data_IF_775907582258
#
_entry.id   IF_775907582258
#
_cell.length_a   1.000
_cell.length_b   1.000
_cell.length_c   1.000
_cell.angle_alpha   90.00
_cell.angle_beta   90.00
_cell.angle_gamma   90.00
#
_symmetry.space_group_name_H-M   'P 1'
#
loop_
_entity.id
_entity.type
_entity.pdbx_description
1 polymer ?
#
# COMPACT_ATOMS: atom_id res chain seq x y z
N UNK A 1 -0.98 -41.36 1.61
CA UNK A 1 -1.65 -40.10 2.47
C UNK A 1 -0.82 -39.12 1.74
N UNK A 2 -1.31 -38.14 1.20
CA UNK A 2 -0.78 -36.88 0.49
C UNK A 2 -1.29 -35.54 1.32
N UNK A 3 -0.94 -34.95 2.18
CA UNK A 3 -1.98 -34.39 3.38
C UNK A 3 -1.71 -33.29 3.03
N UNK A 4 -0.53 -32.42 1.94
CA UNK A 4 -0.77 -31.02 1.67
C UNK A 4 -0.38 -30.98 0.23
N UNK A 5 -0.54 -29.81 -0.45
CA UNK A 5 -0.29 -29.54 -1.81
C UNK A 5 1.14 -30.17 -2.39
N UNK A 6 1.80 -29.88 -1.48
CA UNK A 6 3.63 -29.95 -2.20
C UNK A 6 4.10 -31.66 -1.82
N UNK A 7 4.28 -32.17 -2.70
CA UNK A 7 4.59 -33.79 -2.90
C UNK A 7 6.26 -33.90 -2.04
N UNK A 8 7.02 -33.61 -2.54
CA UNK A 8 9.05 -33.28 -1.83
C UNK A 8 8.80 -32.09 -1.30
N UNK A 9 9.31 -31.83 0.39
CA UNK A 9 9.63 -30.71 1.11
C UNK A 9 10.62 -30.84 1.80
N UNK A 10 11.63 -29.75 2.10
CA UNK A 10 12.01 -29.79 3.09
C UNK A 10 12.27 -29.84 4.80
N UNK A 11 12.34 -30.47 5.05
CA UNK A 11 11.93 -30.68 6.96
C UNK A 11 12.76 -29.63 7.62
N UNK A 12 13.09 -28.98 6.88
CA UNK A 12 14.18 -27.80 8.05
C UNK A 12 13.40 -26.87 8.59
N UNK A 13 12.48 -26.64 7.40
CA UNK A 13 11.25 -25.59 7.95
C UNK A 13 10.17 -25.97 9.34
N UNK A 14 9.83 -27.61 9.23
CA UNK A 14 9.48 -27.95 10.74
C UNK A 14 10.20 -28.15 11.80
N UNK A 15 11.30 -28.46 11.65
CA UNK A 15 12.53 -28.79 12.70
C UNK A 15 12.34 -27.33 12.92
N UNK A 16 12.65 -26.03 12.67
CA UNK A 16 13.09 -24.74 13.16
C UNK A 16 11.63 -24.49 13.66
N UNK A 17 10.58 -24.67 13.28
CA UNK A 17 9.37 -24.31 13.29
C UNK A 17 9.73 -24.94 15.32
N UNK A 18 9.75 -26.57 15.05
CA UNK A 18 9.55 -27.35 16.29
C UNK A 18 10.27 -26.37 17.23
N UNK A 19 12.07 -25.83 17.18
CA UNK A 19 12.92 -25.90 17.45
C UNK A 19 12.49 -24.24 18.68
N UNK A 20 11.63 -23.21 17.48
CA UNK A 20 11.35 -22.39 17.99
C UNK A 20 10.27 -22.10 19.63
N UNK A 21 9.01 -23.00 18.72
CA UNK A 21 7.96 -23.17 19.95
C UNK A 21 8.36 -24.05 21.17
N UNK A 22 9.66 -24.99 21.20
CA UNK A 22 9.90 -25.27 22.46
C UNK A 22 11.00 -24.01 23.24
N UNK A 23 11.48 -23.40 22.45
CA UNK A 23 12.74 -22.34 23.01
C UNK A 23 11.82 -21.30 23.50
N UNK A 24 10.68 -20.86 22.80
CA UNK A 24 9.95 -19.97 23.27
C UNK A 24 8.88 -20.24 24.66
N UNK A 25 8.97 -21.47 24.45
CA UNK A 25 7.88 -21.95 25.15
C UNK A 25 6.10 -20.92 25.27
N UNK A 26 5.31 -21.31 26.67
CA UNK A 26 4.09 -20.44 26.53
C UNK A 26 4.65 -18.84 27.20
N UNK A 27 5.77 -19.23 28.49
CA UNK A 27 5.91 -17.86 28.62
C UNK A 27 6.59 -16.99 27.88
N UNK A 28 7.36 -17.48 26.65
CA UNK A 28 7.75 -16.85 25.52
C UNK A 28 6.95 -15.81 24.71
N UNK A 29 5.96 -16.59 24.87
CA UNK A 29 4.94 -16.46 23.62
C UNK A 29 3.99 -15.16 24.29
N UNK A 30 3.71 -15.41 25.16
CA UNK A 30 3.33 -14.76 26.75
C UNK A 30 3.93 -13.22 26.53
N UNK A 31 5.08 -13.61 26.88
CA UNK A 31 6.23 -11.87 26.91
C UNK A 31 5.87 -11.32 25.68
N UNK A 32 5.94 -11.97 24.36
CA UNK A 32 5.93 -11.20 23.02
C UNK A 32 5.00 -10.72 22.71
N UNK A 33 3.40 -11.55 23.16
CA UNK A 33 2.50 -10.70 23.54
C UNK A 33 2.04 -10.25 23.88
N UNK A 34 2.41 -9.43 24.86
CA UNK A 34 2.39 -8.24 25.68
C UNK A 34 3.05 -7.20 25.30
N UNK A 35 4.40 -7.44 24.48
CA UNK A 35 5.19 -6.12 24.11
C UNK A 35 4.23 -6.10 22.88
N UNK A 36 4.18 -6.73 21.74
CA UNK A 36 2.69 -6.19 20.80
C UNK A 36 2.03 -5.60 21.43
N UNK A 37 1.05 -5.24 23.04
CA UNK A 37 -0.07 -5.08 23.19
C UNK A 37 0.47 -3.71 23.55
N UNK A 38 1.40 -3.49 24.91
CA UNK A 38 2.27 -2.37 24.80
C UNK A 38 2.06 -1.65 23.72
N UNK A 39 3.07 -1.95 22.59
CA UNK A 39 3.13 -1.01 21.25
C UNK A 39 1.96 -0.63 20.71
N UNK A 40 1.12 -1.43 20.86
CA UNK A 40 -0.10 -1.44 19.82
C UNK A 40 -0.65 -0.30 21.09
N UNK A 41 -0.87 -0.04 22.35
CA UNK A 41 -1.59 1.09 23.10
C UNK A 41 -1.20 2.85 23.04
N UNK A 42 0.89 2.33 22.94
CA UNK A 42 1.86 3.46 22.93
C UNK A 42 1.45 3.96 21.45
N UNK A 43 1.92 3.55 20.29
CA UNK A 43 1.47 3.82 18.34
C UNK A 43 -0.10 4.25 18.88
N UNK A 44 -0.99 3.20 19.03
CA UNK A 44 -2.58 4.01 18.63
C UNK A 44 -2.76 5.19 19.34
N UNK A 45 -2.56 5.59 20.62
CA UNK A 45 -2.23 6.51 21.08
C UNK A 45 -1.71 7.56 20.58
N UNK A 46 -0.37 8.33 20.37
CA UNK A 46 0.36 8.23 19.61
C UNK A 46 0.05 8.84 18.06
N UNK A 47 -0.45 8.13 17.56
CA UNK A 47 -1.66 7.97 16.46
C UNK A 47 -2.21 9.19 16.10
N UNK A 48 -3.25 9.13 17.91
CA UNK A 48 -4.33 9.56 17.93
C UNK A 48 -4.15 11.31 17.79
N UNK A 49 -3.13 11.05 18.75
CA UNK A 49 -2.53 12.41 18.91
C UNK A 49 -2.16 13.64 17.74
N UNK A 50 -1.27 12.98 16.94
CA UNK A 50 -1.69 13.43 15.59
C UNK A 50 -2.50 13.81 14.73
N UNK A 51 -3.37 13.43 14.90
CA UNK A 51 -4.83 13.68 14.60
C UNK A 51 -5.24 12.42 12.97
N UNK A 52 -5.09 11.67 13.37
CA UNK A 52 -5.47 10.38 12.66
C UNK A 52 -6.90 9.86 13.02
N UNK A 53 -7.48 9.15 12.22
CA UNK A 53 -9.04 8.25 12.71
C UNK A 53 -8.17 6.92 12.90
N UNK A 54 -8.08 5.39 13.83
CA UNK A 54 -7.82 4.30 13.40
C UNK A 54 -8.88 3.73 13.19
N UNK A 55 -9.12 3.08 12.45
CA UNK A 55 -10.04 2.16 11.89
C UNK A 55 -10.55 0.72 12.87
N UNK A 56 -11.57 1.05 13.50
CA UNK A 56 -11.87 -0.41 15.04
C UNK A 56 -11.15 -0.15 15.19
N UNK A 57 -11.49 -1.29 16.65
CA UNK A 57 -10.65 -1.42 17.47
C UNK A 57 -9.51 -2.27 17.30
N UNK A 58 -8.24 -1.64 17.26
CA UNK A 58 -6.67 -2.62 16.57
C UNK A 58 -6.54 -3.82 17.43
N UNK A 59 -6.20 -4.97 16.78
CA UNK A 59 -5.40 -5.84 17.58
C UNK A 59 -3.90 -5.77 17.51
N UNK A 60 -3.01 -6.69 17.06
CA UNK A 60 -2.07 -6.95 16.28
C UNK A 60 -1.89 -6.20 14.83
N UNK A 61 -3.12 -5.70 14.08
CA UNK A 61 -2.97 -5.42 13.05
C UNK A 61 -3.74 -4.03 13.37
N UNK A 62 -3.17 -2.96 12.99
CA UNK A 62 -3.56 -1.15 12.85
C UNK A 62 -4.13 -0.82 11.56
N UNK A 63 -5.10 0.22 11.25
CA UNK A 63 -5.14 0.89 10.18
C UNK A 63 -5.58 2.38 10.50
N UNK A 64 -4.97 2.99 10.42
CA UNK A 64 -5.21 4.48 10.68
C UNK A 64 -5.67 5.50 9.10
N UNK A 65 -6.47 6.38 9.15
CA UNK A 65 -6.69 7.45 8.03
C UNK A 65 -7.05 8.45 8.79
N UNK A 66 -6.97 9.69 7.51
CA UNK A 66 -6.40 11.09 7.29
C UNK A 66 -7.60 11.88 6.30
N UNK A 67 -8.47 12.76 6.58
CA UNK A 67 -9.11 13.49 5.39
C UNK A 67 -8.27 14.65 5.23
N UNK A 68 -7.46 15.05 6.35
CA UNK A 68 -6.39 16.06 5.48
C UNK A 68 -5.39 15.84 4.71
N UNK A 69 -4.54 15.05 4.68
CA UNK A 69 -3.17 14.14 4.13
C UNK A 69 -3.50 13.07 2.82
N UNK A 70 -2.45 13.22 1.84
CA UNK A 70 -2.09 12.42 0.97
C UNK A 70 -1.47 11.30 1.66
N UNK A 71 -2.10 10.16 2.22
CA UNK A 71 -1.38 8.66 2.80
C UNK A 71 -0.78 8.18 1.74
N UNK A 72 -0.84 8.15 0.84
CA UNK A 72 0.14 7.44 -0.27
C UNK A 72 1.49 8.42 -0.17
N UNK A 73 1.83 9.55 -0.10
CA UNK A 73 2.78 10.25 0.14
C UNK A 73 3.59 10.35 1.25
N UNK A 74 2.20 9.98 2.55
CA UNK A 74 2.71 9.94 3.46
C UNK A 74 3.55 8.60 3.74
N UNK A 75 3.27 7.84 3.15
CA UNK A 75 3.84 6.50 3.16
C UNK A 75 5.32 6.34 2.55
N UNK A 76 5.35 6.76 1.41
CA UNK A 76 6.90 7.13 0.86
C UNK A 76 7.81 8.12 1.77
N UNK A 77 7.29 9.25 2.60
CA UNK A 77 8.13 9.92 3.64
C UNK A 77 8.34 8.99 4.77
N UNK A 78 7.94 7.81 5.07
CA UNK A 78 7.91 6.82 6.47
C UNK A 78 8.85 6.11 5.44
N UNK A 79 9.00 5.64 4.49
CA UNK A 79 9.72 4.86 4.22
C UNK A 79 11.10 5.02 3.66
N UNK A 80 11.36 6.59 3.61
CA UNK A 80 12.84 7.21 3.58
C UNK A 80 13.30 7.48 4.96
N UNK A 81 12.38 7.14 5.97
CA UNK A 81 12.71 6.80 7.20
C UNK A 81 13.09 5.47 7.89
N UNK A 82 13.20 4.68 6.93
CA UNK A 82 12.91 3.22 7.43
C UNK A 82 11.58 2.16 7.75
N UNK A 83 10.41 3.38 7.74
CA UNK A 83 9.45 2.76 8.43
C UNK A 83 8.10 2.17 7.07
N UNK A 84 7.78 0.82 7.09
CA UNK A 84 7.10 0.64 6.05
C UNK A 84 5.82 0.36 6.42
N UNK A 85 4.96 1.63 6.34
CA UNK A 85 3.67 1.25 6.64
C UNK A 85 2.84 1.30 5.48
N UNK A 86 1.63 0.41 5.29
CA UNK A 86 1.53 -0.43 3.91
C UNK A 86 0.34 0.35 3.78
N UNK A 87 0.22 1.48 2.84
CA UNK A 87 -1.17 1.98 2.23
C UNK A 87 -2.52 0.98 1.68
N UNK A 88 -2.98 1.24 1.92
CA UNK A 88 -4.08 0.69 1.40
C UNK A 88 -5.28 1.58 1.02
N UNK A 89 -5.96 0.91 -0.33
CA UNK A 89 -6.78 1.91 -1.59
C UNK A 89 -7.80 1.98 -0.60
N UNK A 90 -9.10 2.71 -0.22
CA UNK A 90 -10.24 3.14 0.39
C UNK A 90 -11.30 2.15 -0.80
N UNK A 91 -12.16 2.37 -0.53
CA UNK A 91 -14.24 1.77 -0.86
C UNK A 91 -14.85 2.65 -0.82
N UNK A 92 -15.16 3.46 -2.59
CA UNK A 92 -15.88 4.53 -1.72
C UNK A 92 -17.61 4.21 -1.70
N UNK A 93 -17.47 3.44 -2.28
CA UNK A 93 -18.79 2.67 -1.87
C UNK A 93 -19.47 1.83 -1.36
N UNK A 94 -18.35 1.37 0.02
CA UNK A 94 -18.74 1.57 1.09
C UNK A 94 -18.38 2.21 2.45
N UNK A 95 -18.37 3.41 2.25
CA UNK A 95 -17.66 4.48 2.91
C UNK A 95 -16.40 4.32 3.86
N UNK A 96 -15.55 3.48 3.06
CA UNK A 96 -14.28 3.17 3.80
C UNK A 96 -13.39 4.46 3.08
N UNK A 97 -12.76 4.77 3.87
CA UNK A 97 -11.55 5.75 3.70
C UNK A 97 -10.09 5.03 3.22
N UNK A 98 -9.19 5.38 2.50
CA UNK A 98 -7.77 4.86 2.41
C UNK A 98 -7.21 4.72 3.61
N UNK A 99 -5.91 4.16 3.62
CA UNK A 99 -5.34 4.27 5.62
C UNK A 99 -3.77 3.51 5.35
N UNK A 100 -3.46 4.10 6.29
CA UNK A 100 -2.25 3.52 6.39
C UNK A 100 -2.10 1.56 7.50
N UNK A 101 -1.93 1.11 6.66
CA UNK A 101 -1.78 -0.31 7.82
C UNK A 101 -0.29 -0.48 8.53
N UNK A 102 -0.31 -1.06 10.03
CA UNK A 102 0.77 -0.96 10.74
C UNK A 102 0.72 -2.75 11.07
N UNK A 103 1.26 -3.07 10.44
CA UNK A 103 1.18 -5.07 11.38
C UNK A 103 2.33 -4.64 12.96
N UNK A 104 2.32 -4.51 13.56
CA UNK A 104 2.79 -4.72 15.13
C UNK A 104 3.60 -6.10 15.37
N UNK A 105 4.72 -5.86 15.49
CA UNK A 105 5.76 -7.00 16.31
C UNK A 105 6.51 -6.40 17.34
N UNK A 106 6.99 -7.57 18.49
CA UNK A 106 7.71 -6.99 19.32
C UNK A 106 8.63 -6.05 19.54
N UNK A 107 9.17 -5.70 18.28
CA UNK A 107 10.12 -4.68 17.97
C UNK A 107 9.56 -3.38 18.27
N UNK A 108 8.30 -3.30 18.12
CA UNK A 108 7.67 -2.21 17.90
C UNK A 108 7.37 -1.00 19.31
N UNK A 109 7.54 -1.88 20.54
CA UNK A 109 7.77 -1.70 21.82
C UNK A 109 8.94 -0.61 22.30
N UNK A 110 10.05 -0.89 22.03
CA UNK A 110 11.24 0.14 21.79
C UNK A 110 11.47 0.63 20.97
N UNK A 111 10.77 0.53 19.47
CA UNK A 111 10.59 1.38 18.71
C UNK A 111 9.82 2.62 17.87
N UNK A 112 8.72 2.39 19.16
CA UNK A 112 7.54 3.64 19.30
C UNK A 112 7.42 4.42 19.30
N UNK A 113 8.58 5.20 20.33
CA UNK A 113 8.54 6.77 20.40
C UNK A 113 9.33 7.39 18.87
N UNK A 114 10.19 6.88 18.26
CA UNK A 114 10.90 6.83 17.20
C UNK A 114 10.21 7.05 16.18
N UNK A 115 9.25 6.20 15.80
CA UNK A 115 8.64 6.04 14.68
C UNK A 115 7.37 7.35 14.80
N UNK A 116 6.77 7.69 16.41
CA UNK A 116 5.78 8.20 16.05
C UNK A 116 6.62 9.71 16.00
N UNK A 117 8.03 9.92 16.34
CA UNK A 117 8.43 11.47 15.97
C UNK A 117 8.93 11.69 14.54
N UNK A 118 9.08 10.45 13.90
CA UNK A 118 9.89 10.66 12.09
C UNK A 118 7.38 10.82 12.10
N UNK A 119 7.04 9.68 12.10
CA UNK A 119 5.34 10.50 11.64
C UNK A 119 5.18 11.49 11.80
N UNK A 120 5.45 12.20 12.70
CA UNK A 120 5.25 13.88 13.27
C UNK A 120 6.43 14.29 12.30
N UNK A 121 7.45 14.16 11.58
CA UNK A 121 8.11 15.13 10.62
C UNK A 121 7.47 14.64 8.99
N UNK A 122 7.10 13.81 8.97
CA UNK A 122 6.74 13.07 7.66
C UNK A 122 5.52 13.37 7.52
N UNK A 123 4.51 13.94 8.47
CA UNK A 123 3.01 14.75 8.01
C UNK A 123 3.53 16.33 7.97
N UNK A 124 4.24 16.99 8.99
CA UNK A 124 5.05 18.21 8.36
C UNK A 124 5.00 18.29 6.79
N UNK A 125 5.90 17.71 5.99
CA UNK A 125 6.23 17.58 5.09
C UNK A 125 5.40 17.73 4.19
N UNK A 126 4.39 16.33 4.49
CA UNK A 126 2.87 16.12 3.52
C UNK A 126 1.90 17.11 3.54
N UNK A 127 1.67 18.05 5.15
CA UNK A 127 0.76 18.83 5.00
C UNK A 127 0.69 20.18 4.36
N UNK A 128 -0.36 20.03 3.66
CA UNK A 128 -0.43 21.60 2.56
C UNK A 128 0.05 21.45 1.58
N UNK A 129 0.57 20.31 1.36
CA UNK A 129 0.83 20.15 -0.56
C UNK A 129 -0.03 20.05 -1.15
N UNK A 130 0.07 20.65 -1.96
CA UNK A 130 -0.90 20.91 -3.15
C UNK A 130 -1.14 19.23 -3.82
N UNK A 131 -1.82 18.66 -4.38
CA UNK A 131 -2.12 17.32 -5.52
C UNK A 131 -1.33 17.83 -6.50
N UNK A 132 -0.41 17.16 -6.71
CA UNK A 132 0.70 17.51 -7.98
C UNK A 132 -0.25 17.85 -9.43
N UNK A 133 0.26 18.02 -10.15
CA UNK A 133 -0.37 17.92 -11.95
C UNK A 133 -1.33 16.37 -12.14
N UNK A 134 -0.20 15.74 -12.03
CA UNK A 134 -0.40 14.44 -11.98
C UNK A 134 -1.45 13.59 -11.27
N UNK A 135 -1.50 13.77 -10.18
CA UNK A 135 -2.44 13.43 -8.90
C UNK A 135 -3.74 13.95 -9.33
N UNK A 136 -3.73 14.83 -9.76
CA UNK A 136 -5.09 15.76 -10.05
C UNK A 136 -5.80 15.39 -11.87
N UNK A 137 -4.62 15.14 -13.00
CA UNK A 137 -4.76 14.57 -13.89
C UNK A 137 -6.00 12.68 -13.42
N UNK A 138 -4.92 12.47 -12.70
CA UNK A 138 -5.22 10.96 -12.07
C UNK A 138 -6.58 10.46 -12.01
N UNK A 139 -6.89 11.63 -10.90
CA UNK A 139 -8.11 11.71 -9.91
C UNK A 139 -9.31 12.17 -11.25
N UNK A 140 -9.08 12.87 -11.86
CA UNK A 140 -10.49 13.60 -12.82
C UNK A 140 -10.32 12.40 -13.82
N UNK A 141 -8.99 11.55 -14.31
CA UNK A 141 -9.45 10.48 -15.17
C UNK A 141 -10.14 9.35 -14.59
N UNK A 142 -10.08 9.07 -13.17
CA UNK A 142 -10.27 7.80 -12.53
C UNK A 142 -12.03 8.36 -12.57
N UNK A 143 -12.57 9.38 -12.27
CA UNK A 143 -13.79 9.59 -12.28
C UNK A 143 -14.70 9.42 -13.45
N UNK A 144 -13.68 9.74 -14.67
CA UNK A 144 -14.54 9.53 -15.89
C UNK A 144 -14.79 8.51 -16.42
N UNK A 145 -13.68 7.70 -15.93
CA UNK A 145 -13.40 5.83 -16.02
C UNK A 145 -14.77 5.43 -15.38
N UNK A 146 -15.06 5.39 -13.97
CA UNK A 146 -16.06 5.18 -13.14
C UNK A 146 -17.47 5.79 -13.84
N UNK A 147 -17.46 6.41 -14.30
CA UNK A 147 -18.62 7.23 -15.05
C UNK A 147 -19.06 6.46 -16.58
N UNK A 148 -18.06 6.03 -17.29
CA UNK A 148 -18.13 5.42 -18.90
C UNK A 148 -18.10 4.28 -18.65
N UNK A 149 -17.15 3.39 -17.63
CA UNK A 149 -16.49 2.08 -17.34
C UNK A 149 -18.45 1.09 -17.80
N UNK A 150 -18.27 0.68 -17.89
CA UNK A 150 -19.28 -0.40 -17.47
C UNK A 150 -19.10 -1.01 -16.66
N UNK A 151 -19.90 -1.98 -15.98
CA UNK A 151 -20.13 -2.35 -14.32
C UNK A 151 -18.97 -3.95 -14.92
N UNK A 152 -19.04 -4.10 -16.03
CA UNK A 152 -17.90 -5.70 -16.60
C UNK A 152 -17.57 -4.92 -18.03
N UNK A 153 -16.22 -4.50 -17.74
CA UNK A 153 -15.19 -4.33 -19.13
C UNK A 153 -14.27 -5.53 -18.93
N UNK A 154 -14.44 -6.00 -20.36
CA UNK A 154 -13.29 -7.25 -20.72
C UNK A 154 -12.28 -6.44 -21.04
N UNK A 155 -10.77 -6.94 -21.03
CA UNK A 155 -9.57 -6.65 -21.54
C UNK A 155 -9.90 -6.48 -23.57
N UNK A 156 -10.46 -6.77 -23.87
CA UNK A 156 -10.24 -6.06 -24.62
C UNK A 156 -10.56 -4.81 -25.54
N UNK A 157 -12.05 -4.46 -24.79
CA UNK A 157 -12.51 -2.82 -24.54
C UNK A 157 -11.73 -2.80 -23.68
N UNK A 158 -11.23 -2.85 -22.85
CA UNK A 158 -10.15 -1.70 -22.21
C UNK A 158 -8.78 -1.74 -22.92
N UNK A 159 -8.21 -2.62 -23.79
CA UNK A 159 -7.34 -2.53 -24.86
C UNK A 159 -7.58 -1.45 -25.80
N UNK A 160 -9.18 -1.81 -25.95
CA UNK A 160 -9.41 -0.88 -27.51
C UNK A 160 -9.56 0.70 -26.52
N UNK A 161 -10.03 1.42 -25.67
CA UNK A 161 -9.67 2.45 -24.67
C UNK A 161 -9.02 3.09 -24.76
N UNK A 162 -7.81 2.41 -24.65
CA UNK A 162 -6.36 2.32 -23.83
C UNK A 162 -6.07 2.91 -24.78
N UNK A 163 -6.10 2.35 -26.15
CA UNK A 163 -5.27 2.45 -27.64
C UNK A 163 -6.04 4.01 -28.28
N UNK A 164 -7.52 4.27 -27.85
CA UNK A 164 -7.85 5.48 -28.18
C UNK A 164 -7.59 6.71 -27.31
N UNK A 165 -7.07 5.88 -26.15
CA UNK A 165 -6.82 7.19 -25.59
C UNK A 165 -5.43 7.51 -25.65
N UNK A 166 -4.55 6.42 -26.15
CA UNK A 166 -2.97 6.49 -26.43
C UNK A 166 -3.10 7.13 -28.00
N UNK A 167 -4.27 7.50 -28.97
CA UNK A 167 -3.83 8.08 -29.88
C UNK A 167 -4.55 9.10 -29.99
N UNK A 168 -5.32 9.80 -29.15
CA UNK A 168 -6.24 10.86 -28.79
C UNK A 168 -4.81 12.01 -27.73
N UNK A 169 -4.55 11.20 -26.60
CA UNK A 169 -3.24 11.78 -26.41
C UNK A 169 -1.97 11.81 -27.06
N UNK A 170 -1.84 13.23 -26.84
CA UNK A 170 -0.25 13.30 -27.66
C UNK A 170 1.01 12.60 -26.76
N UNK A 171 1.69 11.88 -27.80
CA UNK A 171 2.55 10.95 -27.67
C UNK A 171 3.89 11.98 -26.62
N UNK A 172 3.64 12.95 -26.17
CA UNK A 172 4.13 13.57 -25.02
C UNK A 172 3.61 13.47 -23.64
N UNK A 173 2.09 13.21 -23.47
CA UNK A 173 1.27 12.82 -22.72
C UNK A 173 1.42 11.40 -21.99
N UNK A 174 1.57 10.50 -23.18
CA UNK A 174 1.89 9.38 -22.83
C UNK A 174 3.11 9.36 -22.31
N UNK A 175 4.32 9.97 -22.82
CA UNK A 175 5.30 9.66 -22.21
C UNK A 175 5.48 10.73 -20.81
N UNK A 176 4.69 11.74 -20.64
CA UNK A 176 4.90 12.10 -19.19
C UNK A 176 4.00 11.15 -18.62
N UNK A 177 3.06 10.19 -18.84
CA UNK A 177 2.64 9.16 -17.65
C UNK A 177 3.92 8.21 -17.31
N UNK A 178 4.24 7.91 -18.31
CA UNK A 178 5.12 6.32 -18.50
C UNK A 178 6.36 7.25 -17.08
N UNK A 179 7.22 8.26 -17.17
CA UNK A 179 7.64 9.42 -16.52
C UNK A 179 7.85 9.35 -15.12
N UNK A 180 6.25 9.34 -15.01
CA UNK A 180 5.53 9.77 -13.81
C UNK A 180 5.44 8.52 -13.21
N UNK A 181 5.37 7.51 -13.34
CA UNK A 181 5.19 6.21 -13.26
C UNK A 181 6.27 5.35 -12.78
N UNK A 182 7.49 6.30 -13.26
CA UNK A 182 8.86 6.00 -12.96
C UNK A 182 9.34 4.69 -13.74
N UNK A 183 8.48 4.17 -14.73
CA UNK A 183 8.77 2.68 -15.57
C UNK A 183 9.69 2.96 -16.92
N UNK A 184 10.58 4.15 -16.83
CA UNK A 184 11.82 3.85 -18.01
C UNK A 184 13.02 3.54 -17.14
N UNK A 185 12.92 3.23 -16.30
CA UNK A 185 14.56 2.91 -15.58
C UNK A 185 14.11 1.43 -14.73
N UNK A 186 13.22 1.03 -14.59
CA UNK A 186 12.48 -0.32 -13.85
C UNK A 186 11.46 0.64 -12.65
N UNK A 187 11.20 -0.28 -11.57
CA UNK A 187 10.56 0.22 -10.57
C UNK A 187 11.31 1.66 -9.89
N UNK A 188 9.70 2.24 -10.04
CA UNK A 188 10.48 3.51 -9.13
C UNK A 188 10.45 3.25 -7.58
N UNK A 189 11.60 3.95 -6.95
CA UNK A 189 12.32 3.90 -5.49
C UNK A 189 10.39 4.47 -4.60
N UNK A 190 9.78 5.24 -5.58
CA UNK A 190 8.69 6.26 -4.49
C UNK A 190 7.11 5.37 -5.61
N UNK A 191 6.75 4.28 -4.24
CA UNK A 191 5.15 3.67 -4.57
C UNK A 191 4.13 4.82 -4.17
N UNK A 192 3.85 5.93 -3.64
CA UNK A 192 3.08 6.62 -3.83
C UNK A 192 2.04 6.93 -4.80
N UNK A 193 2.79 7.41 -6.22
CA UNK A 193 1.99 7.99 -6.92
C UNK A 193 1.16 6.54 -7.83
N UNK A 194 2.08 5.45 -7.97
CA UNK A 194 1.24 4.50 -8.30
C UNK A 194 0.27 3.72 -7.50
N UNK A 195 0.48 3.72 -6.45
CA UNK A 195 -0.62 3.47 -5.17
C UNK A 195 -1.66 4.28 -5.79
N UNK A 196 -1.47 5.66 -5.82
CA UNK A 196 -2.41 6.65 -5.92
C UNK A 196 -3.61 6.44 -6.90
N UNK A 197 -2.11 6.38 -8.14
CA UNK A 197 -3.02 6.29 -9.73
C UNK A 197 -4.14 4.76 -9.41
N UNK A 198 -3.49 3.10 -8.83
CA UNK A 198 -4.53 2.27 -8.54
C UNK A 198 -5.57 2.87 -8.08
N UNK A 199 -5.48 3.70 -7.05
CA UNK A 199 -6.58 3.71 -5.98
C UNK A 199 -7.75 4.58 -6.77
N UNK A 200 -7.42 5.76 -7.71
CA UNK A 200 -7.90 6.31 -8.34
C UNK A 200 -8.93 5.41 -9.60
N UNK A 201 -8.19 4.60 -9.93
CA UNK A 201 -9.09 3.38 -11.06
C UNK A 201 -10.32 2.67 -10.62
N UNK A 202 -11.45 2.62 -11.16
CA UNK A 202 -12.17 1.25 -11.06
C UNK A 202 -11.08 0.21 -10.82
N UNK A 203 -11.45 -1.10 -9.94
CA UNK A 203 -11.42 -2.41 -9.76
C UNK A 203 -10.69 -2.92 -10.23
N UNK A 204 -11.55 -3.19 -11.41
CA UNK A 204 -11.03 -3.77 -12.51
C UNK A 204 -9.92 -3.32 -13.70
N UNK A 205 -10.61 -2.11 -14.02
CA UNK A 205 -9.26 -0.99 -14.44
C UNK A 205 -7.89 -1.27 -14.04
N UNK A 206 -7.32 -1.03 -12.82
CA UNK A 206 -6.52 -1.06 -11.93
C UNK A 206 -5.90 -2.61 -12.10
N UNK A 207 -6.92 -3.82 -11.92
CA UNK A 207 -6.01 -4.86 -12.09
C UNK A 207 -5.67 -5.50 -13.38
N UNK A 208 -5.87 -5.01 -14.31
CA UNK A 208 -6.21 -4.97 -15.84
C UNK A 208 -4.72 -4.10 -16.38
N UNK A 209 -4.28 -2.52 -15.64
CA UNK A 209 -3.18 -1.61 -15.85
C UNK A 209 -2.20 -3.08 -14.82
N UNK A 210 -2.30 -3.15 -14.03
CA UNK A 210 -1.25 -4.11 -13.07
C UNK A 210 -0.62 -5.08 -14.56
N UNK A 211 -1.78 -5.97 -14.19
CA UNK A 211 -1.35 -6.83 -15.67
C UNK A 211 -0.97 -6.59 -15.90
N UNK A 212 -1.12 -5.56 -17.29
CA UNK A 212 -0.45 -4.94 -18.01
C UNK A 212 1.12 -4.69 -17.98
N UNK A 213 1.47 -3.71 -17.26
CA UNK A 213 2.66 -3.64 -16.05
C UNK A 213 3.37 -4.41 -15.88
N UNK A 214 3.20 -5.57 -15.31
CA UNK A 214 3.87 -6.50 -15.50
C UNK A 214 4.03 -7.45 -16.59
N UNK A 215 3.30 -7.63 -17.36
CA UNK A 215 3.79 -7.86 -19.23
C UNK A 215 4.98 -7.55 -19.36
N UNK A 216 4.50 -5.96 -19.86
CA UNK A 216 5.59 -5.28 -20.37
C UNK A 216 7.11 -4.98 -19.73
N UNK A 217 7.04 -5.48 -18.24
CA UNK A 217 8.35 -5.88 -17.50
C UNK A 217 8.84 -6.72 -17.62
N UNK A 218 8.24 -8.41 -18.11
CA UNK A 218 8.63 -9.37 -18.18
C UNK A 218 9.05 -9.00 -19.60
N UNK A 219 8.48 -8.87 -20.85
CA UNK A 219 8.79 -8.59 -21.95
C UNK A 219 10.16 -7.67 -21.97
N UNK A 220 10.04 -6.24 -21.43
CA UNK A 220 11.00 -5.78 -21.34
C UNK A 220 12.81 -5.96 -20.87
N UNK A 221 12.60 -7.24 -20.21
CA UNK A 221 13.71 -8.08 -19.50
C UNK A 221 14.34 -7.20 -17.95
N UNK A 222 13.38 -6.55 -17.58
CA UNK A 222 13.69 -6.13 -16.14
C UNK A 222 12.98 -6.24 -14.85
#
# INVERSE_FOLDING_TARGET
MNPAVISSRSEASLAAAWAVMHYLGEEGYTRLARKIMNARNKIARGVREQGFEIMGDPSVIMAFTSKELNLFKLSDEMVKKGWYLMPQKGIAKMNIPPTLHLTLTPVHEEEADHMLEDLRECVGKVKGQAPSELESFLGAFGLLLDMIAPGEMDLASLGNLLSQIEKNLDAQATQKLLEALGLEKGFPKEMGPIYQLLAALPPEIAELLVNYVIIEIFKRGI
#
